data_IF_891453384558
#
_entry.id   IF_891453384558
#
_cell.length_a   1.000
_cell.length_b   1.000
_cell.length_c   1.000
_cell.angle_alpha   90.00
_cell.angle_beta   90.00
_cell.angle_gamma   90.00
#
_symmetry.space_group_name_H-M   'P 1'
#
loop_
_entity.id
_entity.type
_entity.pdbx_description
1 polymer ?
#
# COMPACT_ATOMS: atom_id res chain seq x y z
N UNK A 1 0.53 11.21 20.82
CA UNK A 1 1.77 10.34 20.28
C UNK A 1 0.50 9.07 20.43
N UNK A 2 0.34 8.34 19.16
CA UNK A 2 -0.58 7.26 19.07
C UNK A 2 0.74 5.73 19.14
N UNK A 3 0.49 5.45 20.16
CA UNK A 3 1.54 3.73 19.99
C UNK A 3 0.87 3.12 19.25
N UNK A 4 1.52 2.26 18.47
CA UNK A 4 1.09 0.74 17.91
C UNK A 4 1.70 -0.03 19.15
N UNK A 5 1.11 -0.68 19.75
CA UNK A 5 1.59 -1.54 20.93
C UNK A 5 2.22 -2.79 20.22
N UNK A 6 3.24 -2.09 19.75
CA UNK A 6 4.32 -4.32 19.40
C UNK A 6 4.19 -4.70 20.59
N UNK A 7 4.34 -4.70 21.58
CA UNK A 7 4.74 -5.45 22.60
C UNK A 7 3.64 -6.25 23.75
N UNK A 8 2.49 -5.01 23.79
CA UNK A 8 1.45 -6.66 24.58
C UNK A 8 0.31 -6.54 23.64
N UNK A 9 0.50 -7.32 22.65
CA UNK A 9 -0.66 -7.86 21.69
C UNK A 9 0.33 -8.98 21.29
N UNK A 10 0.47 -9.89 21.93
CA UNK A 10 0.47 -11.26 22.21
C UNK A 10 -0.31 -12.00 21.86
N UNK A 11 -1.23 -11.68 20.79
CA UNK A 11 -2.31 -12.71 20.52
C UNK A 11 -1.55 -13.34 19.19
N UNK A 12 -1.19 -14.63 19.59
CA UNK A 12 -0.17 -15.75 18.73
C UNK A 12 -1.08 -15.50 17.19
N UNK A 13 -0.18 -15.11 16.56
CA UNK A 13 -0.20 -14.96 15.09
C UNK A 13 0.28 -16.42 14.48
N UNK A 14 -0.46 -17.48 13.81
CA UNK A 14 0.14 -18.50 13.29
C UNK A 14 1.93 -18.26 12.71
N UNK A 15 2.91 -19.01 13.68
CA UNK A 15 4.52 -19.27 13.13
C UNK A 15 4.27 -19.41 11.56
N UNK A 16 4.83 -18.22 10.64
CA UNK A 16 4.96 -19.29 9.38
C UNK A 16 6.24 -19.26 9.00
N UNK A 17 6.43 -19.99 7.99
CA UNK A 17 8.15 -20.24 7.30
C UNK A 17 8.21 -19.59 5.84
N UNK A 18 9.50 -18.61 6.10
CA UNK A 18 9.66 -17.35 4.87
C UNK A 18 9.03 -18.21 3.51
N UNK A 19 8.27 -17.11 3.10
CA UNK A 19 8.03 -17.56 1.33
C UNK A 19 9.40 -17.07 0.28
N UNK A 20 9.85 -18.18 0.03
CA UNK A 20 10.84 -18.12 -0.83
C UNK A 20 10.31 -17.94 -2.46
N UNK A 21 10.96 -16.69 -2.71
CA UNK A 21 11.06 -15.78 -3.75
C UNK A 21 10.31 -16.54 -5.37
N UNK A 22 9.69 -15.42 -5.81
CA UNK A 22 9.03 -15.78 -7.00
C UNK A 22 8.78 -14.66 -7.79
N UNK A 23 9.23 -14.70 -9.09
CA UNK A 23 9.09 -13.93 -10.31
C UNK A 23 7.84 -13.53 -10.74
N UNK A 24 8.12 -12.13 -11.08
CA UNK A 24 6.73 -11.22 -12.45
C UNK A 24 6.55 -11.63 -13.10
N UNK A 25 5.10 -12.59 -13.39
CA UNK A 25 5.26 -13.11 -14.43
C UNK A 25 4.47 -11.88 -15.65
N UNK A 26 5.04 -11.24 -16.80
CA UNK A 26 4.15 -10.81 -17.37
C UNK A 26 3.12 -11.49 -18.62
N UNK A 27 1.97 -11.26 -18.45
CA UNK A 27 1.24 -12.21 -19.91
C UNK A 27 0.98 -11.23 -21.07
N UNK A 28 1.24 -12.21 -21.40
CA UNK A 28 1.49 -11.80 -23.26
C UNK A 28 -0.13 -11.82 -23.55
N UNK A 29 -0.47 -10.22 -24.08
CA UNK A 29 -1.66 -10.42 -24.30
C UNK A 29 -1.71 -11.17 -25.78
N UNK A 30 -2.99 -11.87 -26.14
CA UNK A 30 -3.12 -12.48 -27.04
C UNK A 30 -3.57 -11.72 -27.83
N UNK A 31 -3.65 -11.44 -29.64
CA UNK A 31 -4.25 -10.35 -29.97
C UNK A 31 -5.93 -10.26 -30.87
N UNK A 32 -6.88 -11.54 -29.92
CA UNK A 32 -8.16 -11.13 -30.00
C UNK A 32 -8.89 -11.52 -28.81
N UNK A 33 -8.49 -10.33 -28.12
CA UNK A 33 -9.56 -9.98 -27.08
C UNK A 33 -10.01 -8.05 -27.34
N UNK A 34 -11.02 -7.94 -27.43
CA UNK A 34 -11.25 -6.69 -27.34
C UNK A 34 -10.76 -5.34 -26.37
N UNK A 35 -10.34 -4.54 -26.95
CA UNK A 35 -9.07 -3.44 -26.37
C UNK A 35 -9.89 -3.31 -25.05
N UNK A 36 -9.41 -3.89 -24.03
CA UNK A 36 -9.36 -3.43 -22.63
C UNK A 36 -7.85 -2.77 -22.72
N UNK A 37 -7.61 -1.86 -22.89
CA UNK A 37 -6.40 -0.54 -22.32
C UNK A 37 -5.54 -1.44 -21.85
N UNK A 38 -4.02 -1.91 -22.68
CA UNK A 38 -3.03 -2.25 -21.80
C UNK A 38 -2.61 -2.08 -20.51
N UNK A 39 -2.98 -1.00 -19.85
CA UNK A 39 -3.20 -0.44 -18.75
C UNK A 39 -4.23 -1.37 -17.38
N UNK A 40 -5.13 -1.69 -18.38
CA UNK A 40 -6.27 -3.03 -17.31
C UNK A 40 -5.40 -4.55 -17.49
N UNK A 41 -4.46 -4.36 -18.14
CA UNK A 41 -3.99 -6.00 -18.14
C UNK A 41 -2.51 -5.42 -17.05
N UNK A 42 -2.61 -4.79 -16.12
CA UNK A 42 -1.26 -4.79 -15.47
C UNK A 42 -1.90 -4.31 -14.22
N UNK A 43 -3.47 -4.02 -13.99
CA UNK A 43 -3.94 -4.05 -12.77
C UNK A 43 -3.76 -5.46 -11.72
N UNK A 44 -3.00 -5.46 -10.83
CA UNK A 44 -3.24 -6.56 -10.01
C UNK A 44 -4.25 -6.67 -8.78
N UNK A 45 -5.10 -7.59 -8.71
CA UNK A 45 -5.28 -7.60 -7.38
C UNK A 45 -4.28 -8.19 -6.47
N UNK A 46 -4.66 -7.09 -4.93
CA UNK A 46 -3.97 -7.86 -3.98
C UNK A 46 -5.20 -8.18 -2.92
N UNK A 47 -5.37 -9.44 -1.87
CA UNK A 47 -5.57 -10.26 -1.41
C UNK A 47 -5.18 -9.71 0.50
N UNK A 48 -5.78 -8.99 0.87
CA UNK A 48 -5.72 -8.95 2.15
C UNK A 48 -6.71 -10.20 3.48
N UNK A 49 -6.08 -10.68 3.80
CA UNK A 49 -6.69 -11.62 5.36
C UNK A 49 -6.05 -11.67 6.47
N UNK A 50 -6.67 -12.23 7.23
CA UNK A 50 -5.69 -12.35 8.64
C UNK A 50 -4.74 -13.31 8.60
N UNK A 51 -4.74 -14.43 7.66
CA UNK A 51 -3.81 -15.20 7.35
C UNK A 51 -2.69 -14.88 6.39
N UNK A 52 -2.55 -13.84 6.21
CA UNK A 52 -1.32 -12.83 5.41
C UNK A 52 -1.45 -12.04 6.90
N UNK A 53 -1.55 -11.87 8.07
CA UNK A 53 -1.30 -11.12 8.50
C UNK A 53 0.60 -11.15 9.24
N UNK A 54 1.19 -10.15 9.40
CA UNK A 54 2.50 -10.51 10.32
C UNK A 54 2.63 -9.45 11.47
N UNK A 55 2.69 -10.11 13.13
CA UNK A 55 3.26 -9.25 13.69
C UNK A 55 3.82 -7.62 13.52
N UNK A 56 3.09 -6.74 13.97
CA UNK A 56 3.42 -5.16 13.79
C UNK A 56 4.85 -5.15 14.49
N UNK A 57 5.76 -4.47 13.58
CA UNK A 57 7.22 -4.61 14.33
C UNK A 57 7.55 -2.99 14.34
N UNK A 58 8.35 -2.26 15.47
CA UNK A 58 8.51 -0.85 15.17
C UNK A 58 8.03 -0.09 14.36
N UNK A 59 9.41 -0.59 13.03
CA UNK A 59 9.14 0.58 11.94
C UNK A 59 7.79 0.64 11.20
N UNK A 60 6.71 -0.26 11.49
CA UNK A 60 5.38 0.11 11.16
C UNK A 60 4.76 1.03 11.55
N UNK A 61 4.87 0.60 13.09
CA UNK A 61 4.35 2.01 13.90
C UNK A 61 5.28 3.64 13.73
N UNK A 62 6.59 3.21 13.63
CA UNK A 62 7.05 4.76 12.82
C UNK A 62 6.31 4.91 11.78
N UNK A 63 6.46 4.58 10.40
CA UNK A 63 5.29 4.25 8.78
C UNK A 63 4.20 5.12 9.36
N UNK A 64 3.48 4.53 10.54
CA UNK A 64 2.06 4.84 10.60
C UNK A 64 1.55 6.40 11.52
N UNK A 65 2.54 6.20 12.16
CA UNK A 65 3.05 7.92 13.24
C UNK A 65 3.54 9.05 12.47
N UNK A 66 4.44 8.46 11.50
CA UNK A 66 5.21 9.44 10.49
C UNK A 66 3.67 9.99 9.18
N UNK A 67 2.55 9.37 8.70
CA UNK A 67 2.17 9.26 7.66
C UNK A 67 0.64 10.13 8.33
N UNK A 68 0.13 9.55 9.82
CA UNK A 68 -0.63 10.27 10.74
C UNK A 68 -0.14 11.87 10.95
N UNK A 69 0.60 12.27 11.48
CA UNK A 69 1.44 13.70 11.66
C UNK A 69 1.36 14.62 9.92
N UNK A 70 1.63 13.90 8.97
CA UNK A 70 1.63 14.33 7.63
C UNK A 70 0.25 14.82 7.38
N UNK A 71 -0.66 14.02 7.21
CA UNK A 71 -2.70 13.70 7.09
C UNK A 71 -3.16 14.87 7.97
N UNK A 72 -2.46 14.96 9.25
CA UNK A 72 -3.08 15.56 10.12
C UNK A 72 -2.81 17.18 9.84
N UNK A 73 -1.82 17.96 8.88
CA UNK A 73 -1.47 18.96 8.78
C UNK A 73 -2.51 19.38 7.64
N UNK A 74 -3.12 18.15 6.48
CA UNK A 74 -4.03 17.71 5.81
C UNK A 74 -5.64 17.79 5.94
N UNK A 75 -5.83 17.78 7.48
CA UNK A 75 -6.77 17.47 7.60
C UNK A 75 -7.13 18.82 8.85
N UNK A 76 -8.61 19.29 8.55
CA UNK A 76 -9.00 20.10 9.43
C UNK A 76 -9.37 19.78 10.84
N UNK A 77 -9.54 17.90 11.00
CA UNK A 77 -10.03 17.41 12.37
C UNK A 77 -8.31 16.70 12.46
N UNK A 78 -9.08 16.95 14.17
CA UNK A 78 -7.86 15.70 14.45
C UNK A 78 -7.97 14.24 13.94
N UNK A 79 -7.60 13.28 13.02
CA UNK A 79 -7.43 12.20 12.77
C UNK A 79 -6.30 11.44 13.75
N UNK A 80 -6.73 10.43 13.54
CA UNK A 80 -5.87 9.17 13.95
C UNK A 80 -5.57 7.97 12.87
N UNK A 81 -4.43 7.34 12.91
CA UNK A 81 -4.11 6.28 12.48
C UNK A 81 -4.22 5.05 12.63
N UNK A 82 -5.16 4.16 12.33
CA UNK A 82 -5.46 2.81 13.05
C UNK A 82 -5.07 1.76 12.26
N UNK A 83 -3.80 0.83 13.21
CA UNK A 83 -4.45 -0.77 12.28
C UNK A 83 -5.28 -1.37 12.00
N UNK A 84 -5.14 -2.19 11.15
CA UNK A 84 -6.58 -2.94 10.60
C UNK A 84 -7.15 -4.00 11.48
N UNK A 85 -6.12 -4.66 12.01
CA UNK A 85 -6.12 -5.34 13.34
C UNK A 85 -7.11 -4.53 14.45
N UNK A 86 -7.45 -3.25 15.01
CA UNK A 86 -7.85 -2.61 15.38
C UNK A 86 -9.46 -2.55 14.95
N UNK A 87 -9.84 -2.80 13.87
CA UNK A 87 -11.12 -2.66 13.16
C UNK A 87 -11.53 -4.25 13.07
N UNK A 88 -10.76 -4.80 12.24
CA UNK A 88 -11.21 -5.99 12.36
C UNK A 88 -10.18 -7.27 12.95
N UNK A 89 -10.99 -7.46 14.20
CA UNK A 89 -10.42 -8.28 15.08
C UNK A 89 -9.64 -9.79 14.79
N UNK A 90 -9.17 -10.26 15.30
CA UNK A 90 -8.50 -11.93 14.74
C UNK A 90 -9.22 -13.23 14.93
N UNK A 91 -10.81 -12.90 15.34
CA UNK A 91 -12.01 -13.62 15.32
C UNK A 91 -12.72 -13.66 14.01
N UNK A 92 -12.31 -12.94 13.12
CA UNK A 92 -13.08 -12.70 11.95
C UNK A 92 -12.88 -13.20 10.73
N UNK A 93 -13.12 -13.73 10.06
CA UNK A 93 -12.96 -14.31 8.76
C UNK A 93 -13.50 -13.23 7.46
N UNK A 94 -12.24 -11.99 7.74
CA UNK A 94 -12.87 -11.56 6.66
C UNK A 94 -11.10 -11.33 5.56
N UNK A 95 -11.99 -11.08 4.19
CA UNK A 95 -10.94 -10.97 3.02
C UNK A 95 -11.04 -9.70 2.41
N UNK A 96 -10.02 -8.86 2.25
CA UNK A 96 -9.92 -7.47 1.66
C UNK A 96 -9.94 -7.34 0.38
N UNK A 97 -9.74 -6.89 -0.64
CA UNK A 97 -9.53 -7.24 -2.09
C UNK A 97 -9.37 -5.68 -2.32
N UNK A 98 -8.23 -5.10 -2.66
CA UNK A 98 -7.33 -3.95 -3.20
C UNK A 98 -6.78 -3.86 -4.51
N UNK A 99 -7.10 -2.86 -4.82
CA UNK A 99 -6.48 -2.62 -6.74
C UNK A 99 -4.91 -2.63 -6.39
N UNK A 100 -3.72 -2.62 -7.20
CA UNK A 100 -2.50 -1.49 -7.08
C UNK A 100 -2.51 -0.44 -8.06
N UNK A 101 -1.99 0.34 -7.41
CA UNK A 101 -2.14 1.17 -8.31
C UNK A 101 -1.22 0.62 -10.24
N UNK A 102 -1.09 1.28 -11.63
CA UNK A 102 -1.57 1.31 -12.31
C UNK A 102 0.85 0.91 -12.37
N UNK A 103 1.08 0.06 -12.66
CA UNK A 103 2.32 0.06 -12.54
C UNK A 103 3.14 0.95 -13.60
N UNK A 104 4.13 2.03 -13.52
CA UNK A 104 4.60 3.04 -14.59
C UNK A 104 5.31 1.86 -15.51
N UNK A 105 4.81 2.21 -16.77
CA UNK A 105 5.30 1.65 -18.23
C UNK A 105 6.82 1.29 -17.98
N UNK A 106 7.28 0.24 -17.87
CA UNK A 106 8.34 0.05 -17.61
C UNK A 106 9.19 1.06 -19.11
N UNK A 107 10.02 1.83 -18.68
CA UNK A 107 10.69 2.71 -19.62
C UNK A 107 11.51 1.73 -20.61
N UNK A 108 10.44 1.25 -21.57
CA UNK A 108 11.16 0.21 -22.69
C UNK A 108 12.35 1.15 -23.09
N UNK A 109 12.88 1.63 -22.99
CA UNK A 109 14.66 2.18 -23.79
C UNK A 109 14.77 1.40 -25.25
N UNK A 110 13.45 1.06 -25.75
CA UNK A 110 13.39 0.57 -27.61
C UNK A 110 12.50 1.53 -28.25
N UNK A 111 13.41 2.53 -28.63
CA UNK A 111 12.68 3.65 -29.74
C UNK A 111 12.40 2.79 -30.86
N UNK A 112 10.87 2.34 -30.68
CA UNK A 112 10.09 1.87 -31.81
C UNK A 112 9.76 2.98 -32.80
N UNK A 113 9.78 2.84 -34.09
CA UNK A 113 10.52 3.85 -35.06
C UNK A 113 8.62 3.82 -35.78
N UNK A 114 8.13 5.13 -34.99
CA UNK A 114 6.56 5.81 -35.12
C UNK A 114 6.47 6.63 -34.46
N UNK A 115 6.44 7.93 -35.45
CA UNK A 115 5.65 9.41 -35.71
C UNK A 115 6.08 10.33 -33.87
N UNK A 116 6.21 11.47 -34.27
CA UNK A 116 6.74 12.58 -32.95
C UNK A 116 5.37 12.62 -32.46
N UNK A 117 5.47 11.98 -31.57
CA UNK A 117 4.32 12.18 -30.06
C UNK A 117 5.64 12.66 -29.33
N UNK A 118 6.21 13.46 -28.96
CA UNK A 118 6.88 14.49 -28.24
C UNK A 118 6.52 13.78 -26.39
N UNK A 119 7.42 12.67 -25.66
CA UNK A 119 7.18 12.53 -24.82
C UNK A 119 6.69 13.45 -23.95
N UNK A 120 5.22 13.27 -23.47
CA UNK A 120 4.37 14.26 -22.37
C UNK A 120 5.19 13.58 -21.26
N UNK A 121 6.30 14.56 -20.81
CA UNK A 121 7.08 15.02 -19.44
C UNK A 121 5.69 15.01 -18.57
N UNK A 122 5.08 14.23 -17.86
CA UNK A 122 4.18 14.10 -16.91
C UNK A 122 4.87 14.70 -15.95
N UNK A 123 4.40 15.57 -15.68
CA UNK A 123 5.37 16.38 -14.17
C UNK A 123 4.85 15.79 -12.98
N UNK A 124 5.89 14.53 -12.29
CA UNK A 124 5.68 14.05 -11.86
C UNK A 124 6.04 15.02 -10.39
N UNK A 125 4.74 14.50 -9.54
CA UNK A 125 3.97 15.39 -8.77
C UNK A 125 5.14 15.20 -7.35
N UNK A 126 6.54 15.70 -7.18
CA UNK A 126 6.72 15.23 -5.76
C UNK A 126 6.73 15.95 -4.65
N UNK A 127 6.91 15.74 -3.44
CA UNK A 127 7.35 15.96 -2.75
C UNK A 127 7.96 15.48 -1.24
N UNK A 128 9.31 15.97 -0.99
CA UNK A 128 10.08 15.69 -0.21
C UNK A 128 10.08 16.25 1.43
N UNK A 129 10.21 15.61 2.25
CA UNK A 129 10.43 16.08 3.52
C UNK A 129 11.53 15.40 4.67
N UNK A 130 12.49 16.73 5.34
CA UNK A 130 13.52 15.80 6.23
C UNK A 130 12.68 15.40 7.45
N UNK A 131 12.45 14.84 8.08
CA UNK A 131 12.31 14.25 9.49
C UNK A 131 13.30 14.16 10.68
N UNK A 132 13.41 14.47 11.11
CA UNK A 132 14.36 13.89 12.58
C UNK A 132 13.36 12.60 13.87
N UNK A 133 13.59 11.73 14.04
CA UNK A 133 12.89 10.97 14.77
C UNK A 133 14.02 11.08 16.22
N UNK A 134 12.98 11.27 17.05
CA UNK A 134 13.79 10.86 18.15
C UNK A 134 13.44 10.41 18.92
N UNK A 135 14.04 9.25 19.62
CA UNK A 135 13.82 7.84 20.30
C UNK A 135 13.80 8.35 21.56
N UNK A 136 13.27 7.61 22.75
CA UNK A 136 12.60 7.54 24.15
C UNK A 136 14.11 7.38 25.35
N UNK A 137 15.43 7.34 24.76
CA UNK A 137 16.38 7.63 25.26
C UNK A 137 17.46 9.04 24.62
N UNK A 138 16.79 10.11 23.66
CA UNK A 138 17.04 11.03 23.03
C UNK A 138 17.84 10.95 22.25
N UNK A 139 18.17 9.28 21.44
CA UNK A 139 18.43 8.97 20.14
C UNK A 139 17.91 10.11 18.88
N UNK A 140 18.77 10.08 17.90
CA UNK A 140 18.11 11.11 17.12
C UNK A 140 18.71 10.48 15.57
N UNK A 141 17.65 10.15 14.56
CA UNK A 141 17.67 9.76 13.47
C UNK A 141 16.99 10.31 12.59
N UNK A 142 17.85 10.99 11.01
CA UNK A 142 17.72 11.61 10.09
C UNK A 142 16.60 10.51 9.53
N UNK A 143 15.96 11.00 8.66
CA UNK A 143 14.56 10.10 7.62
C UNK A 143 14.66 11.01 6.31
N UNK A 144 14.47 10.78 5.28
CA UNK A 144 14.50 11.48 4.31
C UNK A 144 12.83 10.82 3.56
N UNK A 145 11.46 11.58 3.05
CA UNK A 145 10.52 11.01 3.19
C UNK A 145 10.34 11.28 1.70
N UNK A 146 10.31 10.80 0.61
CA UNK A 146 10.12 11.10 -0.73
C UNK A 146 8.77 10.57 -1.37
N UNK A 147 7.52 11.57 -1.89
CA UNK A 147 6.54 11.10 -1.88
C UNK A 147 5.78 11.31 -3.36
N UNK A 148 6.03 10.47 -4.43
CA UNK A 148 5.39 10.29 -5.74
C UNK A 148 4.11 10.51 -5.81
N UNK A 149 3.05 11.64 -5.83
CA UNK A 149 2.11 11.62 -6.18
C UNK A 149 1.61 11.57 -7.76
N UNK A 150 0.24 10.69 -8.14
CA UNK A 150 -0.36 9.81 -8.83
C UNK A 150 -1.60 11.02 -9.50
N UNK A 151 -2.47 10.20 -8.77
CA UNK A 151 -3.81 11.16 -8.64
C UNK A 151 -4.03 11.74 -7.26
N UNK A 152 -4.46 12.85 -7.47
CA UNK A 152 -5.14 13.70 -6.22
C UNK A 152 -5.93 14.97 -6.17
N UNK A 153 -7.19 14.54 -5.72
CA UNK A 153 -8.14 16.02 -5.87
C UNK A 153 -7.41 17.38 -5.85
N UNK A 154 -7.54 18.15 -6.96
CA UNK A 154 -6.72 19.45 -6.88
C UNK A 154 -6.83 20.03 -6.06
N UNK A 155 -7.46 20.20 -4.90
CA UNK A 155 -7.78 21.17 -3.39
C UNK A 155 -6.58 20.56 -2.72
N UNK A 156 -6.79 18.91 -2.54
CA UNK A 156 -5.73 18.22 -1.61
C UNK A 156 -4.53 18.14 -2.20
N UNK A 157 -4.01 18.01 -3.41
CA UNK A 157 -3.04 18.11 -4.31
C UNK A 157 -1.99 19.73 -3.89
N UNK A 158 -2.94 20.31 -4.01
CA UNK A 158 -2.45 22.02 -4.06
C UNK A 158 -1.85 21.94 -2.02
N UNK A 159 -2.68 21.55 -1.10
CA UNK A 159 -2.40 21.59 -0.24
C UNK A 159 -1.24 20.47 0.93
N UNK A 160 -1.20 19.47 -0.10
CA UNK A 160 -0.25 17.91 0.09
C UNK A 160 1.41 19.02 -0.01
N UNK A 161 1.49 19.67 -1.23
CA UNK A 161 2.35 20.23 -2.02
C UNK A 161 3.15 21.28 -1.30
N UNK A 162 1.73 22.00 -0.70
CA UNK A 162 2.30 23.49 -0.01
C UNK A 162 2.15 22.88 2.00
N UNK A 163 2.61 21.36 2.24
CA UNK A 163 2.72 21.24 3.18
C UNK A 163 4.26 21.70 4.06
N UNK A 164 4.09 22.17 4.94
CA UNK A 164 5.47 22.50 6.17
C UNK A 164 6.23 21.39 6.41
N UNK A 165 7.59 21.31 6.18
CA UNK A 165 8.32 20.55 6.77
C UNK A 165 8.13 19.68 7.94
N UNK A 166 8.10 18.55 8.27
CA UNK A 166 8.04 18.00 9.25
C UNK A 166 9.69 17.91 10.12
N UNK A 167 9.68 18.88 10.90
CA UNK A 167 11.00 19.06 11.39
C UNK A 167 11.32 17.56 12.65
N UNK A 168 10.42 17.26 12.96
CA UNK A 168 10.39 16.22 14.40
C UNK A 168 9.49 15.51 14.54
N UNK A 169 9.92 14.08 14.63
CA UNK A 169 8.80 13.44 15.49
C UNK A 169 9.06 12.48 16.88
N UNK A 170 8.86 12.17 17.75
CA UNK A 170 8.73 11.61 19.22
C UNK A 170 8.86 10.15 18.72
N UNK A 171 9.42 9.25 19.08
CA UNK A 171 8.99 7.72 18.88
C UNK A 171 9.72 6.73 20.54
N UNK A 172 8.59 6.08 20.72
CA UNK A 172 8.57 5.29 22.23
C UNK A 172 10.16 5.00 21.92
N UNK A 173 10.60 4.31 20.61
CA UNK A 173 12.07 3.60 20.37
C UNK A 173 13.44 3.96 20.70
N UNK A 174 14.27 3.24 20.81
CA UNK A 174 15.93 3.36 21.59
C UNK A 174 16.25 3.52 20.28
N UNK A 175 17.59 3.93 20.82
CA UNK A 175 18.81 4.22 19.39
C UNK A 175 18.93 2.48 18.35
N UNK A 176 18.48 1.45 18.95
CA UNK A 176 18.90 -0.28 18.34
C UNK A 176 17.73 -0.09 17.30
N UNK A 177 16.65 0.37 17.93
CA UNK A 177 15.43 0.34 16.65
C UNK A 177 15.70 1.18 15.74
N UNK A 178 15.81 2.19 16.39
CA UNK A 178 16.14 3.42 14.80
C UNK A 178 16.97 2.92 13.75
N UNK A 179 18.26 2.37 14.38
CA UNK A 179 19.73 2.52 13.63
C UNK A 179 19.31 1.45 12.39
N UNK A 180 18.71 0.77 12.82
CA UNK A 180 17.94 -0.18 11.77
C UNK A 180 17.24 0.11 10.47
N UNK A 181 16.48 1.17 10.59
CA UNK A 181 15.65 1.75 10.08
C UNK A 181 16.12 2.31 8.29
N UNK A 182 15.85 2.59 7.41
CA UNK A 182 16.27 2.96 5.82
C UNK A 182 16.15 4.71 5.71
N UNK A 183 17.38 5.29 6.04
CA UNK A 183 17.21 6.86 6.01
C UNK A 183 16.38 7.51 4.68
N UNK A 184 15.99 6.70 3.84
CA UNK A 184 15.32 7.14 2.90
C UNK A 184 13.85 6.42 2.64
N UNK A 185 12.71 6.68 3.30
CA UNK A 185 11.27 6.17 2.62
C UNK A 185 10.72 7.00 0.90
N UNK A 186 10.48 6.00 0.28
CA UNK A 186 9.71 6.54 -1.21
C UNK A 186 8.00 6.13 -1.06
N UNK A 187 7.58 6.95 -1.15
CA UNK A 187 6.07 6.67 -1.38
C UNK A 187 5.19 6.69 -2.46
N UNK A 188 4.09 6.44 -2.50
CA UNK A 188 3.16 6.52 -3.76
C UNK A 188 1.78 6.57 -3.23
N UNK A 189 1.52 7.78 -3.70
CA UNK A 189 0.22 8.56 -3.22
C UNK A 189 -0.84 8.63 -4.79
N UNK A 190 -1.81 7.90 -4.16
CA UNK A 190 -2.89 7.68 -5.11
C UNK A 190 -4.20 7.59 -4.84
N UNK A 191 -5.45 8.07 -5.24
CA UNK A 191 -6.74 8.82 -4.74
C UNK A 191 -7.54 8.30 -6.02
N UNK A 192 -7.30 7.57 -6.95
CA UNK A 192 -8.06 7.07 -8.34
C UNK A 192 -9.00 5.72 -8.20
N UNK A 193 -9.07 5.44 -6.86
CA UNK A 193 -9.20 3.97 -6.69
C UNK A 193 -10.81 4.27 -6.31
N UNK A 194 -11.01 3.05 -5.62
CA UNK A 194 -12.38 3.19 -4.95
C UNK A 194 -12.87 4.24 -3.78
N UNK A 195 -13.69 4.62 -3.72
CA UNK A 195 -14.20 5.84 -2.50
C UNK A 195 -14.59 5.15 -1.12
N UNK A 196 -14.55 3.41 -1.39
CA UNK A 196 -15.18 2.99 -0.11
C UNK A 196 -14.41 1.32 0.18
N UNK A 197 -12.91 1.30 -0.17
CA UNK A 197 -12.22 0.26 -0.21
C UNK A 197 -12.37 -0.90 0.47
N UNK A 198 -12.60 -0.15 2.36
CA UNK A 198 -12.89 -1.25 3.43
C UNK A 198 -14.16 -1.24 3.01
N UNK A 199 -15.43 -1.47 2.39
CA UNK A 199 -16.91 -1.29 3.04
C UNK A 199 -16.93 -3.21 3.24
N UNK A 200 -16.66 -3.75 2.66
CA UNK A 200 -16.91 -5.34 3.65
C UNK A 200 -16.69 -5.35 4.97
N UNK A 201 -15.64 -4.49 5.57
CA UNK A 201 -15.19 -4.15 6.72
C UNK A 201 -15.94 -3.77 7.89
N UNK A 202 -16.82 -2.65 7.16
CA UNK A 202 -17.59 -1.99 7.70
C UNK A 202 -18.86 -2.60 8.81
N UNK A 203 -19.22 -3.90 8.89
CA UNK A 203 -19.86 -4.54 9.62
C UNK A 203 -19.39 -4.69 10.97
N UNK A 204 -18.07 -5.18 11.38
CA UNK A 204 -16.93 -5.18 12.19
C UNK A 204 -16.50 -4.27 12.65
N UNK A 205 -16.43 -2.99 12.66
CA UNK A 205 -16.08 -1.76 13.25
C UNK A 205 -17.10 -0.61 13.25
N UNK A 206 -17.04 -0.34 14.89
CA UNK A 206 -17.65 1.52 14.60
C UNK A 206 -17.45 2.61 13.61
N UNK A 207 -17.67 3.43 13.06
CA UNK A 207 -17.67 4.52 12.37
C UNK A 207 -16.25 5.47 13.13
N UNK A 208 -15.69 6.24 12.16
CA UNK A 208 -14.43 6.90 12.46
C UNK A 208 -15.30 8.41 13.20
N UNK A 209 -14.34 8.88 13.68
CA UNK A 209 -15.01 10.25 14.70
C UNK A 209 -15.27 11.11 14.21
N UNK A 210 -14.54 10.92 12.72
CA UNK A 210 -14.17 12.26 12.11
C UNK A 210 -14.62 11.95 10.55
N UNK A 211 -13.99 13.06 9.76
CA UNK A 211 -14.71 12.47 8.17
C UNK A 211 -13.54 13.31 6.92
N UNK A 212 -13.25 12.12 6.94
CA UNK A 212 -11.31 12.35 5.76
C UNK A 212 -11.78 13.04 4.59
N UNK A 213 -10.95 13.80 4.20
CA UNK A 213 -11.30 15.16 2.94
C UNK A 213 -10.87 13.66 1.57
N UNK A 214 -9.66 13.30 1.67
CA UNK A 214 -9.29 12.06 1.19
C UNK A 214 -10.24 11.19 1.26
N UNK A 215 -11.17 10.66 0.62
CA UNK A 215 -11.90 9.23 0.61
C UNK A 215 -11.50 8.78 -0.85
N UNK A 216 -11.09 7.37 -0.56
CA UNK A 216 -10.44 6.55 -1.03
C UNK A 216 -8.62 6.76 -1.68
N UNK A 217 -8.29 7.54 -0.63
CA UNK A 217 -6.73 7.86 -1.11
C UNK A 217 -6.01 6.25 -0.39
N UNK A 218 -5.13 5.82 -0.64
CA UNK A 218 -3.91 4.70 -0.82
C UNK A 218 -2.39 5.14 -1.24
N UNK A 219 -2.24 5.38 0.15
CA UNK A 219 -0.33 5.19 0.24
C UNK A 219 0.33 3.92 0.14
N UNK A 220 1.09 3.76 -0.60
CA UNK A 220 2.53 2.71 -1.09
C UNK A 220 3.35 2.89 -0.41
N UNK A 221 4.52 1.84 0.06
CA UNK A 221 6.02 1.96 0.17
C UNK A 221 6.25 1.38 -0.60
N UNK A 222 7.04 2.02 -1.63
CA UNK A 222 8.16 1.45 -2.61
C UNK A 222 8.95 1.00 -2.03
N UNK A 223 9.30 -0.14 -2.53
CA UNK A 223 10.53 -1.03 -2.30
C UNK A 223 11.54 -1.41 -3.36
N UNK A 224 12.56 -2.06 -3.18
CA UNK A 224 13.25 -2.46 -4.30
C UNK A 224 12.12 -3.24 -5.20
N UNK A 225 11.38 -4.22 -5.29
CA UNK A 225 10.96 -5.02 -6.25
C UNK A 225 9.81 -5.03 -6.11
N UNK A 226 8.82 -4.40 -5.44
CA UNK A 226 7.46 -4.21 -5.39
C UNK A 226 7.16 -3.05 -4.28
N UNK A 227 6.06 -2.68 -4.66
CA UNK A 227 4.99 -1.07 -3.84
C UNK A 227 4.29 -1.78 -2.57
N UNK A 228 4.47 -1.92 -1.63
CA UNK A 228 3.33 -2.50 -0.53
C UNK A 228 2.49 -1.40 -0.10
N UNK A 229 1.36 -2.18 -0.23
CA UNK A 229 0.36 -0.98 0.23
C UNK A 229 0.52 -1.31 1.86
N UNK A 230 0.33 0.35 2.41
CA UNK A 230 0.62 0.61 3.80
C UNK A 230 -0.48 1.51 4.50
N UNK A 231 -1.26 2.32 3.89
CA UNK A 231 -2.63 3.32 4.33
C UNK A 231 -3.53 3.44 3.55
N UNK A 232 -4.90 3.21 3.98
CA UNK A 232 -6.07 3.50 3.19
C UNK A 232 -6.72 4.26 3.98
N UNK A 233 -7.39 5.17 3.00
CA UNK A 233 -8.47 6.34 3.61
C UNK A 233 -9.72 6.08 3.56
N UNK A 234 -10.50 5.65 3.88
CA UNK A 234 -11.86 5.14 4.08
C UNK A 234 -13.11 6.53 4.50
N UNK A 235 -14.35 6.36 4.02
CA UNK A 235 -15.27 7.19 4.43
C UNK A 235 -15.82 6.81 5.81
N UNK A 236 -16.11 5.83 6.28
CA UNK A 236 -16.89 5.22 7.36
C UNK A 236 -15.10 4.71 8.39
N UNK A 237 -14.48 4.35 7.96
CA UNK A 237 -13.13 3.60 8.72
C UNK A 237 -12.21 4.78 9.36
N UNK A 238 -11.80 5.99 8.41
CA UNK A 238 -10.66 6.72 8.17
C UNK A 238 -9.58 6.31 7.97
N UNK A 239 -8.31 6.47 8.53
CA UNK A 239 -7.24 6.27 8.01
C UNK A 239 -6.47 4.82 8.44
N UNK A 240 -6.50 3.91 7.92
CA UNK A 240 -6.15 2.33 8.72
C UNK A 240 -5.00 2.26 7.91
N UNK A 241 -4.02 1.81 8.84
CA UNK A 241 -3.06 1.26 8.48
C UNK A 241 -2.70 -0.61 8.04
N UNK A 242 -2.01 -0.83 7.21
CA UNK A 242 -2.29 -2.07 6.93
C UNK A 242 -0.96 -2.75 6.41
N UNK A 243 0.53 -2.06 6.16
CA UNK A 243 1.88 -2.51 6.40
C UNK A 243 2.17 -3.86 6.52
N UNK A 244 1.19 -4.14 7.18
CA UNK A 244 1.80 -5.15 8.45
C UNK A 244 1.11 -6.61 7.33
N UNK A 245 0.10 -6.69 6.48
CA UNK A 245 0.00 -7.55 5.79
C UNK A 245 0.46 -8.18 4.49
N UNK A 246 0.95 -9.34 4.32
CA UNK A 246 1.35 -9.70 3.27
C UNK A 246 0.26 -9.36 2.02
N UNK A 247 0.88 -8.21 1.08
CA UNK A 247 0.05 -8.33 -0.08
C UNK A 247 0.13 -9.06 -1.22
N UNK A 248 1.45 -9.72 -1.41
CA UNK A 248 1.58 -10.70 -2.72
C UNK A 248 1.84 -12.31 -2.20
N UNK A 249 0.84 -12.87 -1.78
CA UNK A 249 0.66 -13.84 -2.18
C UNK A 249 -0.01 -14.62 -2.88
N UNK A 250 0.53 -15.17 -3.56
CA UNK A 250 -0.08 -16.65 -5.00
C UNK A 250 -1.20 -17.01 -4.32
N UNK A 251 -2.39 -16.68 -4.74
CA UNK A 251 -3.33 -17.66 -4.48
C UNK A 251 -2.70 -19.02 -5.23
N UNK A 252 -2.67 -20.30 -4.72
CA UNK A 252 -2.50 -21.31 -5.10
C UNK A 252 -3.49 -21.55 -5.83
N UNK A 253 -3.31 -22.01 -7.30
CA UNK A 253 -4.03 -22.57 -8.25
C UNK A 253 -4.86 -23.61 -7.66
N UNK A 254 -6.27 -23.27 -7.47
CA UNK A 254 -6.92 -24.19 -7.04
C UNK A 254 -6.82 -25.46 -8.21
N UNK A 255 -6.75 -26.77 -7.89
CA UNK A 255 -6.28 -27.84 -8.55
C UNK A 255 -7.93 -27.91 -9.43
N UNK A 256 -8.39 -27.21 -9.80
CA UNK A 256 -9.87 -27.76 -10.17
C UNK A 256 -9.66 -27.14 -11.91
N UNK A 257 -9.18 -26.27 -12.77
CA UNK A 257 -8.57 -26.58 -13.74
C UNK A 257 -7.53 -27.33 -14.90
N UNK A 258 -7.76 -29.18 -14.06
CA UNK A 258 -7.36 -29.79 -14.73
C UNK A 258 -8.43 -29.84 -15.80
N UNK A 259 -8.72 -29.16 -16.45
CA UNK A 259 -9.48 -29.57 -18.07
C UNK A 259 -8.72 -30.90 -18.32
N UNK A 260 -9.40 -31.48 -18.67
CA UNK A 260 -9.03 -32.88 -19.02
C UNK A 260 -9.67 -32.96 -20.52
N UNK A 261 -8.40 -32.83 -21.50
CA UNK A 261 -7.91 -33.24 -22.58
C UNK A 261 -7.86 -35.07 -22.56
N UNK A 262 -8.43 -35.46 -22.40
CA UNK A 262 -8.97 -36.98 -22.87
C UNK A 262 -9.92 -36.75 -24.28
N UNK A 263 -9.65 -36.84 -25.39
CA UNK A 263 -10.29 -37.10 -26.60
C UNK A 263 -9.43 -37.76 -27.44
N UNK A 264 -8.95 -39.45 -27.54
CA UNK A 264 -8.81 -40.29 -28.60
C UNK A 264 -10.13 -39.20 -29.51
N UNK A 265 -9.50 -39.61 -30.72
CA UNK A 265 -10.19 -39.35 -31.91
C UNK A 265 -9.01 -40.15 -32.92
N UNK A 266 -9.47 -41.51 -33.13
CA UNK A 266 -9.01 -42.55 -34.18
C UNK A 266 -9.83 -42.08 -35.24
N UNK A 267 -9.35 -41.81 -36.44
CA UNK A 267 -9.99 -41.93 -37.85
C UNK A 267 -9.34 -42.52 -38.80
N UNK A 268 -9.22 -43.81 -38.93
CA UNK A 268 -8.51 -44.41 -40.19
C UNK A 268 -9.99 -44.57 -41.30
N UNK A 269 -9.95 -43.80 -42.52
CA UNK A 269 -10.53 -44.47 -43.65
C UNK A 269 -9.43 -43.57 -45.10
#
# INVERSE_FOLDING_TARGET
MIFIDTVNRLNQLPEREDPRFQRRRTLSSSQDSLTLSEAAAYVQQITLSQELASELVPIDSILANVLEVILQQLEPQQITVHALSQLAGAANDWELVLQTPPAEKPNNDSPDYGDDLKPQRHKHNEKHFECTLHGSDNSQKKVTLHFNIQHLQSDYLTSFKNLPPIQHLSTPYQAEQLEDLPARWSFEIDQDGESTPLEALYSYAPPAKYTISATGLQIWLQRAKDSLPILIGDTQCGYIYIGNYGAYEAHKESAEDTIQHSSDIDTSA
#
